data_IF_515265688030
#
_entry.id   IF_515265688030
#
_cell.length_a   1.000
_cell.length_b   1.000
_cell.length_c   1.000
_cell.angle_alpha   90.00
_cell.angle_beta   90.00
_cell.angle_gamma   90.00
#
_symmetry.space_group_name_H-M   'P 1'
#
loop_
_entity.id
_entity.type
_entity.pdbx_description
1 polymer ?
#
# COMPACT_ATOMS: atom_id res chain seq x y z
N UNK A 1 18.05 18.56 3.81
CA UNK A 1 18.13 18.86 2.49
C UNK A 1 17.02 19.68 2.42
N UNK A 2 16.99 20.55 1.19
CA UNK A 2 15.80 21.30 0.95
C UNK A 2 16.17 21.30 -0.35
N UNK A 3 15.17 20.85 -1.34
CA UNK A 3 15.02 21.10 -2.64
C UNK A 3 13.73 22.34 -3.08
N UNK A 4 14.16 23.15 -3.62
CA UNK A 4 13.33 23.78 -4.51
C UNK A 4 13.21 23.74 -6.01
N UNK A 5 12.19 23.80 -6.65
CA UNK A 5 12.12 24.20 -8.31
C UNK A 5 11.15 25.01 -7.94
N UNK A 6 11.24 26.11 -9.47
CA UNK A 6 10.37 26.80 -9.57
C UNK A 6 10.66 26.69 -11.36
N UNK A 7 9.32 27.34 -11.95
CA UNK A 7 8.87 27.86 -13.04
C UNK A 7 8.90 28.91 -13.48
N UNK A 8 9.13 30.08 -13.58
CA UNK A 8 9.16 31.31 -13.43
C UNK A 8 9.01 32.48 -11.97
N UNK A 9 7.63 32.97 -11.50
CA UNK A 9 7.32 33.18 -10.14
C UNK A 9 6.38 31.69 -9.82
N UNK A 10 6.50 30.54 -9.83
CA UNK A 10 5.64 29.62 -9.64
C UNK A 10 6.68 28.57 -8.92
N UNK A 11 6.69 28.66 -7.64
CA UNK A 11 7.14 27.06 -6.76
C UNK A 11 6.29 26.10 -7.15
N UNK A 12 6.87 25.31 -7.71
CA UNK A 12 6.30 23.29 -8.59
C UNK A 12 6.64 22.69 -7.10
N UNK A 13 8.11 22.80 -6.61
CA UNK A 13 8.43 21.81 -5.18
C UNK A 13 9.26 22.69 -4.20
N UNK A 14 8.97 22.91 -3.32
CA UNK A 14 9.40 23.08 -1.97
C UNK A 14 9.38 22.28 -1.09
N UNK A 15 10.18 21.04 -1.07
CA UNK A 15 10.20 20.18 0.23
C UNK A 15 11.58 20.37 1.06
N UNK A 16 11.43 19.86 2.18
CA UNK A 16 12.66 19.70 3.53
C UNK A 16 12.65 18.24 3.64
N UNK A 17 14.06 17.90 3.56
CA UNK A 17 14.39 16.39 4.21
C UNK A 17 15.07 16.37 5.08
N UNK A 18 14.43 16.22 6.30
CA UNK A 18 15.16 16.27 7.60
C UNK A 18 16.16 15.30 8.39
N UNK A 19 15.92 14.05 6.93
CA UNK A 19 16.51 12.93 7.23
C UNK A 19 17.91 13.17 7.05
N UNK A 20 18.36 14.02 6.54
CA UNK A 20 19.79 14.58 6.49
C UNK A 20 20.28 15.08 7.13
N UNK A 21 19.64 15.37 8.78
CA UNK A 21 20.33 16.01 10.03
C UNK A 21 20.90 14.95 10.79
N UNK A 22 20.49 13.70 10.88
CA UNK A 22 21.08 13.27 12.29
C UNK A 22 22.19 12.66 12.32
N UNK A 23 22.91 12.69 13.07
CA UNK A 23 24.24 12.10 13.13
C UNK A 23 24.18 10.55 13.41
N UNK A 24 25.20 9.99 12.38
CA UNK A 24 25.39 8.91 12.47
C UNK A 24 26.78 7.88 12.91
N UNK A 25 26.39 7.12 13.60
CA UNK A 25 27.69 6.31 14.43
C UNK A 25 27.83 5.16 13.54
N UNK A 26 28.90 5.07 12.55
CA UNK A 26 28.97 4.00 11.58
C UNK A 26 30.45 3.08 12.29
N UNK A 27 30.60 1.99 12.73
CA UNK A 27 30.97 1.00 12.86
C UNK A 27 32.14 0.39 11.66
N UNK A 28 32.82 0.30 12.43
CA UNK A 28 33.99 -0.25 11.21
C UNK A 28 33.72 -2.33 11.52
N UNK A 29 34.31 -3.02 10.57
CA UNK A 29 34.19 -4.25 9.87
C UNK A 29 35.45 -4.52 10.86
N UNK A 30 35.31 -6.04 11.66
CA UNK A 30 36.21 -6.79 12.61
C UNK A 30 37.37 -6.95 11.68
N UNK A 31 38.41 -6.63 12.65
CA UNK A 31 39.92 -6.89 11.92
C UNK A 31 40.46 -8.07 12.29
N UNK A 32 41.17 -8.74 11.45
CA UNK A 32 42.14 -9.75 11.98
C UNK A 32 43.47 -9.40 12.47
N UNK A 33 43.76 -8.09 12.71
CA UNK A 33 45.47 -7.92 13.15
C UNK A 33 44.83 -6.21 13.40
N UNK A 34 45.95 -5.83 14.28
CA UNK A 34 45.75 -4.20 14.48
C UNK A 34 46.91 -3.49 13.24
N UNK A 35 47.40 -3.97 12.70
CA UNK A 35 47.55 -3.44 11.45
C UNK A 35 47.08 -3.29 10.22
N UNK A 36 46.30 -4.29 9.93
CA UNK A 36 44.98 -4.55 9.44
C UNK A 36 44.30 -3.16 9.50
N UNK A 37 44.06 -3.23 10.90
CA UNK A 37 42.76 -2.46 11.39
C UNK A 37 43.95 -0.77 11.22
N UNK A 38 44.68 -0.32 11.20
CA UNK A 38 45.66 0.82 11.19
C UNK A 38 45.49 1.64 9.73
N UNK A 39 45.75 0.24 9.23
CA UNK A 39 45.81 0.60 7.38
C UNK A 39 44.18 1.24 6.66
N UNK A 40 43.28 0.21 7.78
CA UNK A 40 41.72 0.72 7.43
C UNK A 40 41.08 2.27 8.07
N UNK A 41 41.78 2.35 9.01
CA UNK A 41 41.64 3.35 9.63
C UNK A 41 42.35 4.50 9.59
N UNK A 42 43.24 4.87 8.10
CA UNK A 42 43.73 5.84 7.83
C UNK A 42 42.42 7.00 7.54
N UNK A 43 42.96 8.53 7.84
CA UNK A 43 41.57 9.08 7.44
C UNK A 43 41.33 9.28 5.90
N UNK A 44 41.98 9.13 5.30
CA UNK A 44 41.27 8.95 3.70
C UNK A 44 41.00 7.96 3.50
N UNK A 45 40.96 6.52 4.09
CA UNK A 45 40.15 5.65 3.98
C UNK A 45 38.62 5.29 4.42
N UNK A 46 38.59 5.89 5.72
CA UNK A 46 37.56 6.23 6.71
C UNK A 46 36.18 6.96 5.61
N UNK A 47 37.10 7.92 5.42
CA UNK A 47 36.60 9.38 4.86
C UNK A 47 35.72 8.77 3.48
N UNK A 48 36.37 8.29 3.13
CA UNK A 48 36.13 7.29 1.51
C UNK A 48 34.75 6.67 1.45
N UNK A 49 35.29 5.39 2.65
CA UNK A 49 34.06 4.83 3.32
C UNK A 49 32.42 5.23 3.56
N UNK A 50 32.65 6.33 4.75
CA UNK A 50 31.62 7.05 5.00
C UNK A 50 31.48 7.98 4.18
N UNK A 51 31.87 8.52 3.35
CA UNK A 51 31.28 9.42 1.82
C UNK A 51 30.66 8.52 0.88
N UNK A 52 30.87 7.45 0.86
CA UNK A 52 31.01 6.43 -0.21
C UNK A 52 29.17 5.92 0.41
N UNK A 53 28.89 5.67 1.65
CA UNK A 53 27.80 4.97 2.40
C UNK A 53 26.83 6.19 2.53
N UNK A 54 27.24 7.11 2.80
CA UNK A 54 26.10 8.25 3.10
C UNK A 54 25.97 8.93 1.69
N UNK A 55 26.76 8.60 0.71
CA UNK A 55 25.95 9.05 -1.00
C UNK A 55 24.92 7.89 -1.69
N UNK A 56 25.55 6.65 -1.27
CA UNK A 56 24.38 5.52 -1.33
C UNK A 56 23.13 5.68 -0.46
N UNK A 57 23.56 5.91 0.50
CA UNK A 57 22.09 6.46 1.13
C UNK A 57 21.41 7.12 1.14
N UNK A 58 21.94 8.35 1.12
CA UNK A 58 21.19 9.77 0.18
C UNK A 58 20.52 9.46 -0.68
N UNK A 59 21.50 8.73 -1.99
CA UNK A 59 20.94 8.42 -3.98
C UNK A 59 19.52 7.07 -3.10
N UNK A 60 19.79 6.42 -2.58
CA UNK A 60 18.66 5.48 -2.19
C UNK A 60 17.17 5.88 -1.77
N UNK A 61 17.48 7.15 -1.02
CA UNK A 61 15.86 7.76 -0.41
C UNK A 61 15.85 9.12 -1.06
N UNK A 62 16.73 9.57 -2.56
CA UNK A 62 16.30 10.26 -3.32
C UNK A 62 15.68 9.45 -4.30
N UNK A 63 16.12 8.30 -4.76
CA UNK A 63 15.24 7.57 -5.20
C UNK A 63 14.23 7.44 -4.86
N UNK A 64 14.02 6.75 -4.21
CA UNK A 64 12.34 6.77 -2.90
C UNK A 64 11.68 7.48 -3.25
N UNK A 65 12.01 8.98 -3.02
CA UNK A 65 10.92 10.16 -2.51
C UNK A 65 10.78 10.71 -3.93
N UNK A 66 11.44 10.20 -4.82
CA UNK A 66 11.63 10.85 -6.82
C UNK A 66 10.22 9.60 -7.00
N UNK A 67 10.24 8.39 -6.73
CA UNK A 67 10.08 7.28 -6.89
C UNK A 67 8.39 6.88 -6.31
N UNK A 68 8.48 7.54 -5.06
CA UNK A 68 6.55 7.83 -4.55
C UNK A 68 5.70 8.61 -4.54
N UNK A 69 6.52 10.27 -4.74
CA UNK A 69 6.01 11.10 -5.37
C UNK A 69 5.94 11.70 -6.65
N UNK A 70 6.78 11.38 -7.41
CA UNK A 70 6.66 11.71 -8.88
C UNK A 70 6.94 11.37 -10.01
N UNK A 71 7.39 9.62 -9.96
CA UNK A 71 7.68 8.52 -10.85
C UNK A 71 6.65 7.82 -10.75
N UNK A 72 6.20 7.23 -11.91
CA UNK A 72 4.95 5.92 -11.76
C UNK A 72 5.90 4.63 -11.93
N UNK A 73 6.48 4.63 -11.12
CA UNK A 73 6.63 2.70 -10.13
C UNK A 73 6.11 1.85 -10.70
N UNK A 74 6.08 1.03 -11.30
CA UNK A 74 5.09 0.03 -11.56
C UNK A 74 5.65 -1.17 -10.10
N UNK A 75 4.40 -1.11 -9.17
CA UNK A 75 4.65 -1.58 -8.11
C UNK A 75 3.63 -3.06 -8.16
N UNK A 76 4.48 -4.51 -7.92
CA UNK A 76 4.08 -5.41 -7.91
C UNK A 76 3.25 -5.75 -7.11
N UNK A 77 1.78 -5.86 -6.73
CA UNK A 77 0.71 -6.17 -5.56
C UNK A 77 0.34 -7.59 -5.43
N UNK A 78 0.23 -8.53 -4.92
CA UNK A 78 -0.14 -9.69 -4.82
C UNK A 78 -1.56 -9.39 -3.84
N UNK A 79 -2.79 -10.17 -4.39
CA UNK A 79 -3.78 -9.69 -3.34
C UNK A 79 -4.35 -10.86 -3.07
N UNK A 80 -5.90 -10.86 -2.05
CA UNK A 80 -6.49 -12.18 -1.91
C UNK A 80 -7.79 -11.76 -2.58
N UNK A 81 -8.60 -12.16 -3.07
CA UNK A 81 -10.32 -12.13 -3.35
C UNK A 81 -11.07 -13.31 -2.42
N UNK A 82 -11.45 -12.79 -1.76
CA UNK A 82 -12.33 -13.70 -0.02
C UNK A 82 -13.92 -13.93 -0.79
N UNK A 83 -13.97 -15.22 -1.25
CA UNK A 83 -14.90 -15.84 -1.37
C UNK A 83 -15.82 -16.70 -0.35
N UNK A 84 -17.00 -16.69 0.21
CA UNK A 84 -17.39 -17.98 0.87
C UNK A 84 -18.08 -19.23 0.04
N UNK A 85 -17.13 -20.46 0.37
CA UNK A 85 -18.31 -21.40 0.49
C UNK A 85 -18.83 -22.44 1.74
N UNK A 86 -19.82 -23.18 1.18
CA UNK A 86 -20.60 -24.19 2.18
C UNK A 86 -21.49 -24.76 1.50
N UNK A 87 -22.02 -25.73 2.29
CA UNK A 87 -23.49 -26.60 1.19
C UNK A 87 -24.29 -26.07 1.98
N UNK A 88 -24.78 -25.15 3.20
CA UNK A 88 -26.27 -25.11 3.16
C UNK A 88 -26.57 -23.64 2.15
N UNK A 89 -25.93 -22.61 1.94
CA UNK A 89 -25.81 -21.54 1.17
C UNK A 89 -25.67 -21.06 -0.32
N UNK A 90 -26.63 -21.00 -0.90
CA UNK A 90 -25.98 -20.84 -2.47
C UNK A 90 -24.93 -19.32 -2.47
N UNK A 91 -23.91 -19.57 -2.94
CA UNK A 91 -22.94 -18.89 -2.87
C UNK A 91 -22.06 -17.89 -4.28
N UNK A 92 -23.38 -18.87 -5.34
CA UNK A 92 -23.13 -18.46 -6.95
C UNK A 92 -22.82 -17.07 -6.75
N UNK A 93 -23.37 -16.13 -6.61
CA UNK A 93 -22.84 -14.70 -6.65
C UNK A 93 -21.71 -14.07 -5.92
N UNK A 94 -20.99 -14.61 -5.04
CA UNK A 94 -19.88 -14.36 -4.62
C UNK A 94 -19.04 -15.34 -5.56
N UNK A 95 -19.22 -16.42 -5.97
CA UNK A 95 -18.10 -17.44 -7.43
C UNK A 95 -17.93 -16.00 -8.64
N UNK A 96 -19.66 -15.53 -8.78
CA UNK A 96 -19.30 -14.76 -10.00
C UNK A 96 -18.47 -13.52 -10.09
N UNK A 97 -18.45 -12.83 -9.08
CA UNK A 97 -17.88 -11.63 -8.24
C UNK A 97 -16.03 -11.89 -8.45
N UNK A 98 -15.76 -12.99 -8.14
CA UNK A 98 -14.29 -13.90 -7.78
C UNK A 98 -14.17 -13.89 -9.65
N UNK A 99 -14.81 -14.59 -10.06
CA UNK A 99 -14.52 -14.33 -11.81
C UNK A 99 -14.67 -13.33 -12.71
N UNK A 100 -15.86 -12.11 -12.08
CA UNK A 100 -15.49 -10.72 -12.54
C UNK A 100 -13.87 -10.36 -12.10
N UNK A 101 -13.76 -10.33 -10.98
CA UNK A 101 -12.27 -9.83 -10.59
C UNK A 101 -11.22 -10.03 -11.41
N UNK A 102 -11.19 -11.65 -11.85
CA UNK A 102 -9.87 -12.24 -12.40
C UNK A 102 -10.18 -12.04 -13.68
N UNK A 103 -11.45 -11.84 -14.59
CA UNK A 103 -11.38 -11.32 -15.45
C UNK A 103 -10.60 -9.76 -15.95
N UNK A 104 -11.20 -8.81 -15.05
CA UNK A 104 -10.97 -7.67 -14.80
C UNK A 104 -9.65 -7.57 -14.57
N UNK A 105 -8.88 -8.11 -14.19
CA UNK A 105 -7.34 -8.03 -13.22
C UNK A 105 -6.36 -8.54 -15.04
N UNK A 106 -6.99 -9.09 -15.33
CA UNK A 106 -5.96 -9.65 -17.36
C UNK A 106 -5.42 -8.46 -17.61
N UNK A 107 -5.82 -7.36 -17.81
CA UNK A 107 -5.52 -6.39 -19.01
C UNK A 107 -5.62 -5.11 -17.58
N UNK A 108 -5.47 -4.77 -16.15
CA UNK A 108 -5.91 -3.75 -15.79
C UNK A 108 -4.77 -3.06 -15.81
N UNK A 109 -5.95 -1.72 -16.23
CA UNK A 109 -5.06 -0.34 -16.66
C UNK A 109 -5.83 0.79 -15.49
N UNK A 110 -5.07 1.12 -14.38
CA UNK A 110 -5.61 2.42 -13.77
C UNK A 110 -6.39 3.47 -14.17
N UNK A 111 -5.89 3.74 -15.24
CA UNK A 111 -6.33 4.67 -16.19
C UNK A 111 -7.49 4.27 -17.29
N UNK A 112 -8.15 3.40 -17.07
CA UNK A 112 -9.18 3.02 -18.29
C UNK A 112 -10.48 2.68 -16.88
N UNK A 113 -11.74 3.11 -17.05
CA UNK A 113 -12.98 2.22 -16.72
C UNK A 113 -12.65 0.78 -16.80
N UNK A 114 -13.10 0.14 -15.56
CA UNK A 114 -12.99 -1.55 -15.79
C UNK A 114 -14.09 -1.99 -15.12
N UNK A 115 -15.37 -1.89 -15.90
CA UNK A 115 -16.23 -2.54 -15.88
C UNK A 115 -16.63 -3.93 -15.41
N UNK A 116 -15.25 -5.08 -14.96
CA UNK A 116 -15.87 -6.12 -14.58
C UNK A 116 -15.41 -6.04 -12.87
N UNK A 117 -14.47 -5.05 -12.56
CA UNK A 117 -13.74 -5.00 -11.14
C UNK A 117 -15.54 -4.08 -10.64
N UNK A 118 -15.71 -3.12 -11.53
CA UNK A 118 -17.35 -2.65 -10.88
C UNK A 118 -18.37 -3.86 -10.84
N UNK A 119 -18.61 -4.41 -11.71
CA UNK A 119 -19.84 -5.40 -11.37
C UNK A 119 -19.65 -6.47 -10.24
N UNK A 120 -18.10 -6.53 -10.13
CA UNK A 120 -17.83 -7.42 -8.86
C UNK A 120 -18.29 -6.89 -7.67
N UNK A 121 -18.17 -5.34 -7.17
CA UNK A 121 -17.81 -4.70 -6.58
C UNK A 121 -19.48 -4.82 -5.99
N UNK A 122 -20.52 -4.09 -7.26
CA UNK A 122 -21.81 -4.24 -6.79
C UNK A 122 -22.60 -5.34 -6.49
N UNK A 123 -22.05 -6.70 -6.89
CA UNK A 123 -22.27 -8.04 -6.37
C UNK A 123 -22.06 -7.84 -4.80
N UNK A 124 -20.63 -7.55 -4.46
CA UNK A 124 -20.72 -7.44 -2.97
C UNK A 124 -21.08 -6.66 -1.89
N UNK A 125 -21.52 -5.61 -2.55
CA UNK A 125 -22.55 -4.34 -2.38
C UNK A 125 -23.97 -4.97 -1.74
N UNK A 126 -24.15 -5.78 -3.20
CA UNK A 126 -25.64 -6.61 -2.78
C UNK A 126 -25.85 -7.44 -1.96
N UNK A 127 -25.25 -8.62 -1.78
CA UNK A 127 -24.49 -9.37 -0.62
C UNK A 127 -24.59 -8.82 0.91
N UNK A 128 -23.78 -8.25 0.84
CA UNK A 128 -23.71 -7.12 2.67
C UNK A 128 -24.77 -6.64 2.76
N UNK A 129 -25.93 -6.54 1.93
CA UNK A 129 -27.32 -6.08 2.40
C UNK A 129 -28.13 -7.16 3.28
N UNK A 130 -27.93 -8.46 3.03
CA UNK A 130 -28.36 -9.18 4.10
C UNK A 130 -27.15 -9.99 5.37
N UNK A 131 -26.22 -8.70 5.79
CA UNK A 131 -25.46 -9.43 6.55
C UNK A 131 -26.03 -9.27 8.20
N UNK A 132 -25.52 -10.27 8.49
CA UNK A 132 -25.86 -10.51 10.34
C UNK A 132 -24.45 -10.63 11.02
N UNK A 133 -24.44 -10.06 11.91
CA UNK A 133 -23.25 -9.60 12.73
C UNK A 133 -23.10 -10.55 13.80
N UNK A 134 -24.38 -10.83 14.00
CA UNK A 134 -25.03 -12.02 15.54
C UNK A 134 -24.99 -13.35 15.01
N UNK A 135 -25.64 -13.73 14.11
CA UNK A 135 -25.81 -15.18 13.76
C UNK A 135 -24.42 -15.45 12.95
N UNK A 136 -24.02 -16.53 13.27
CA UNK A 136 -22.59 -17.21 12.91
C UNK A 136 -23.19 -17.88 11.65
N UNK A 137 -24.66 -18.58 11.53
CA UNK A 137 -25.46 -19.38 10.80
C UNK A 137 -26.07 -18.38 9.46
N UNK A 138 -26.12 -17.10 9.59
CA UNK A 138 -26.11 -16.69 8.53
C UNK A 138 -25.35 -17.06 7.34
N UNK A 139 -26.28 -16.64 5.74
CA UNK A 139 -25.63 -16.48 4.26
C UNK A 139 -24.32 -15.67 4.97
N UNK A 140 -24.54 -14.48 5.21
CA UNK A 140 -23.33 -13.24 5.51
C UNK A 140 -23.22 -13.44 6.74
N UNK A 141 -22.62 -14.09 7.51
CA UNK A 141 -22.13 -13.96 9.12
C UNK A 141 -21.03 -12.95 8.88
N UNK A 142 -20.61 -12.35 9.67
CA UNK A 142 -19.51 -11.65 10.30
C UNK A 142 -18.22 -12.26 9.83
N UNK A 143 -17.99 -13.02 9.94
CA UNK A 143 -16.82 -13.38 9.00
C UNK A 143 -16.57 -13.70 7.43
N UNK A 144 -17.99 -13.80 7.13
CA UNK A 144 -18.14 -13.69 5.40
C UNK A 144 -17.79 -12.25 5.40
N UNK A 145 -18.69 -11.56 6.10
CA UNK A 145 -18.74 -10.23 5.96
C UNK A 145 -17.36 -9.58 6.07
N UNK A 146 -16.72 -9.76 7.10
CA UNK A 146 -15.14 -9.54 6.57
C UNK A 146 -14.52 -9.64 5.49
N UNK A 147 -14.77 -10.81 5.17
CA UNK A 147 -13.91 -11.30 3.84
C UNK A 147 -14.45 -10.34 2.72
N UNK A 148 -15.75 -9.87 2.53
CA UNK A 148 -16.40 -8.64 1.44
C UNK A 148 -15.66 -7.50 1.34
N UNK A 149 -15.74 -6.88 3.33
CA UNK A 149 -15.12 -6.08 3.18
C UNK A 149 -13.81 -5.76 2.89
N UNK A 150 -13.14 -6.50 2.63
CA UNK A 150 -11.97 -6.70 2.60
C UNK A 150 -11.42 -6.93 1.25
N UNK A 151 -12.16 -7.63 0.29
CA UNK A 151 -12.60 -7.21 -1.30
C UNK A 151 -13.03 -5.96 -2.02
N UNK A 152 -14.25 -5.15 -1.08
CA UNK A 152 -14.52 -4.20 -1.05
C UNK A 152 -13.58 -2.66 -1.09
N UNK A 153 -12.33 -3.11 -0.14
CA UNK A 153 -11.38 -2.00 0.50
C UNK A 153 -10.46 -2.11 -0.41
N UNK A 154 -10.07 -2.94 -1.37
CA UNK A 154 -8.74 -3.41 -2.42
C UNK A 154 -9.19 -3.04 -3.96
N UNK A 155 -10.71 -3.42 -4.04
CA UNK A 155 -11.24 -3.13 -5.74
C UNK A 155 -11.91 -2.01 -5.42
N UNK A 156 -12.66 -1.31 -4.52
CA UNK A 156 -12.98 0.32 -4.56
C UNK A 156 -11.39 1.20 -4.53
N UNK A 157 -10.51 0.88 -4.21
CA UNK A 157 -8.90 1.57 -4.11
C UNK A 157 -8.92 1.44 -5.55
N UNK A 158 -8.32 0.38 -6.06
CA UNK A 158 -8.10 0.08 -7.62
C UNK A 158 -9.39 0.88 -8.61
N UNK A 159 -10.70 1.15 -8.50
CA UNK A 159 -11.51 2.06 -9.08
C UNK A 159 -11.39 3.41 -8.89
N UNK A 160 -10.59 3.70 -7.76
CA UNK A 160 -10.09 5.40 -7.24
C UNK A 160 -11.46 5.48 -6.55
N UNK A 161 -12.41 4.41 -6.62
CA UNK A 161 -13.67 4.78 -5.59
C UNK A 161 -12.96 4.91 -3.99
N UNK A 162 -12.55 6.33 -3.45
CA UNK A 162 -11.34 5.83 -2.41
C UNK A 162 -12.68 6.12 -0.77
N UNK A 163 -14.11 7.13 -1.53
CA UNK A 163 -15.06 7.21 -0.64
C UNK A 163 -15.38 5.68 -0.06
N UNK A 164 -15.53 5.47 -1.07
CA UNK A 164 -16.33 3.68 -0.92
C UNK A 164 -15.65 2.76 -0.16
N UNK A 165 -14.17 2.61 -0.60
CA UNK A 165 -12.60 2.11 0.22
C UNK A 165 -12.80 2.07 1.30
N UNK A 166 -12.89 3.41 2.02
CA UNK A 166 -12.88 3.97 3.55
C UNK A 166 -14.15 3.48 4.33
N UNK A 167 -15.45 3.56 3.65
CA UNK A 167 -16.37 2.93 3.68
C UNK A 167 -16.16 1.94 4.57
N UNK A 168 -15.40 0.87 3.49
CA UNK A 168 -15.73 -0.58 3.60
C UNK A 168 -14.54 -0.58 5.17
N UNK A 169 -13.66 0.48 4.76
CA UNK A 169 -12.68 0.12 6.08
C UNK A 169 -13.38 0.58 7.67
N UNK A 170 -14.41 1.42 7.62
CA UNK A 170 -15.10 1.62 8.92
C UNK A 170 -15.80 1.00 9.37
N UNK A 171 -16.70 0.07 8.24
CA UNK A 171 -17.20 -1.26 8.44
C UNK A 171 -16.99 -2.47 9.23
N UNK A 172 -15.50 -2.49 8.75
CA UNK A 172 -14.78 -3.87 9.76
C UNK A 172 -14.53 -2.94 11.01
N UNK A 173 -13.89 -2.03 11.59
CA UNK A 173 -13.49 -1.11 12.44
C UNK A 173 -14.94 -1.32 13.45
N UNK A 174 -16.30 -0.99 12.82
CA UNK A 174 -17.11 -1.31 13.59
C UNK A 174 -17.50 -2.51 13.98
N UNK A 175 -17.13 -3.29 13.45
CA UNK A 175 -17.01 -5.12 13.68
C UNK A 175 -16.25 -5.73 15.29
N UNK A 176 -15.60 -4.47 15.03
CA UNK A 176 -14.26 -4.87 16.41
C UNK A 176 -13.29 -5.75 16.50
N UNK A 177 -12.63 -5.94 15.18
CA UNK A 177 -11.86 -6.50 14.84
C UNK A 177 -11.02 -7.12 16.08
N UNK A 178 -10.81 -8.65 15.79
CA UNK A 178 -9.54 -8.70 17.05
C UNK A 178 -7.88 -8.83 16.37
N UNK A 179 -7.30 -9.05 17.26
CA UNK A 179 -5.84 -8.53 16.54
C UNK A 179 -5.26 -9.20 15.50
N UNK A 180 -5.49 -10.30 15.15
CA UNK A 180 -5.43 -11.25 13.77
C UNK A 180 -6.08 -10.63 12.95
N UNK A 181 -7.58 -9.78 12.81
CA UNK A 181 -8.04 -9.51 11.39
C UNK A 181 -7.64 -7.78 11.83
N UNK A 182 -7.17 -7.74 12.89
CA UNK A 182 -6.40 -5.88 12.86
C UNK A 182 -4.75 -6.60 11.69
N UNK A 183 -4.57 -7.33 12.15
CA UNK A 183 -3.36 -7.28 11.36
C UNK A 183 -3.55 -7.91 9.85
N UNK A 184 -4.71 -8.42 9.55
CA UNK A 184 -5.23 -8.79 8.58
C UNK A 184 -5.33 -7.78 7.55
N UNK A 185 -6.11 -6.55 8.10
CA UNK A 185 -6.59 -5.38 7.39
C UNK A 185 -5.16 -4.58 7.23
N UNK A 186 -4.20 -4.46 7.73
CA UNK A 186 -3.17 -3.75 7.80
C UNK A 186 -2.80 -3.34 6.24
N UNK A 187 -2.42 -4.57 5.60
CA UNK A 187 -2.25 -4.03 4.51
C UNK A 187 -2.70 -3.87 3.34
N UNK A 188 -4.24 -3.56 3.48
CA UNK A 188 -5.22 -2.99 2.46
C UNK A 188 -5.53 -1.54 2.93
N UNK A 189 -5.20 -1.30 4.43
CA UNK A 189 -4.89 0.36 4.70
C UNK A 189 -4.07 0.76 3.85
N UNK A 190 -3.01 0.00 4.32
CA UNK A 190 -1.23 0.89 3.90
C UNK A 190 -1.57 1.15 2.42
N UNK A 191 -2.17 0.09 1.54
CA UNK A 191 -2.38 0.43 0.12
C UNK A 191 -3.18 1.23 -0.31
N UNK A 192 -4.61 1.42 0.66
CA UNK A 192 -6.13 2.65 0.40
C UNK A 192 -5.02 4.09 0.49
N UNK A 193 -4.33 3.90 1.52
CA UNK A 193 -3.39 5.42 1.96
C UNK A 193 -2.11 5.07 1.02
N UNK A 194 -1.48 4.64 0.39
CA UNK A 194 -0.54 4.61 -0.47
C UNK A 194 -1.27 4.93 -1.92
N UNK A 195 -2.58 4.88 -2.29
CA UNK A 195 -3.15 5.45 -3.35
C UNK A 195 -3.87 6.34 -3.30
N UNK A 196 -4.59 6.78 -2.12
CA UNK A 196 -5.33 7.76 -1.95
C UNK A 196 -4.05 9.16 -2.15
N UNK A 197 -3.15 8.78 -1.55
CA UNK A 197 -1.76 10.33 -1.47
C UNK A 197 -1.33 10.24 -3.03
N UNK A 198 -1.01 9.19 -3.11
CA UNK A 198 -0.66 9.43 -4.57
C UNK A 198 -1.66 10.10 -5.55
N UNK A 199 -3.46 9.66 -5.81
CA UNK A 199 -4.02 10.51 -6.71
C UNK A 199 -4.68 12.16 -5.82
N UNK A 200 -4.33 11.73 -4.82
CA UNK A 200 -4.40 13.55 -4.20
C UNK A 200 -3.45 14.58 -4.83
N UNK A 201 -2.15 13.61 -4.81
CA UNK A 201 -0.69 14.72 -5.00
C UNK A 201 -0.73 15.03 -6.74
N UNK A 202 -1.07 14.17 -7.72
CA UNK A 202 -1.40 14.10 -8.94
C UNK A 202 -2.90 15.02 -9.86
N UNK A 203 -3.77 15.21 -8.80
CA UNK A 203 -4.93 15.68 -9.52
C UNK A 203 -5.58 16.72 -8.47
N UNK A 204 -5.29 16.64 -7.03
CA UNK A 204 -5.75 17.54 -6.53
C UNK A 204 -4.12 18.99 -6.35
N UNK A 205 -4.56 19.63 -7.44
CA UNK A 205 -4.00 20.87 -7.92
C UNK A 205 -4.14 22.09 -7.69
#
# INVERSE_FOLDING_TARGET
MAVRLAIGDEEILNETFEQFEVDKTYQTKKYSSSSALRKALSSNNVMQAVDNLAMKENLTFINKQINEKYAFMNKNRNTSVYVAKGKKYDYTNLVKAYISVEQGLVDYNADAENEKIKAAIEIWKEELKAVDLEDKKAKISRDVAFGLYLNLIEYNTLVRDFKAAKSAINAILLMNPSNAESRKLTPYQDFFEDMRDRYDANFES
#
